data_IF_877511923123
#
_entry.id   IF_877511923123
#
_cell.length_a   1.000
_cell.length_b   1.000
_cell.length_c   1.000
_cell.angle_alpha   90.00
_cell.angle_beta   90.00
_cell.angle_gamma   90.00
#
_symmetry.space_group_name_H-M   'P 1'
#
loop_
_entity.id
_entity.type
_entity.pdbx_description
1 polymer ?
#
# COMPACT_ATOMS: atom_id res chain seq x y z
N UNK A 1 -10.95 -12.52 -9.20
CA UNK A 1 -10.14 -11.55 -9.72
C UNK A 1 -8.59 -12.22 -10.01
N UNK A 2 -8.06 -11.75 -10.98
CA UNK A 2 -6.88 -12.44 -11.28
C UNK A 2 -5.61 -11.48 -11.37
N UNK A 3 -4.94 -11.39 -9.87
CA UNK A 3 -4.33 -10.57 -9.67
C UNK A 3 -2.68 -10.12 -10.17
N UNK A 4 -2.32 -9.52 -11.14
CA UNK A 4 -0.78 -9.71 -11.52
C UNK A 4 0.00 -9.06 -10.29
N UNK A 5 1.37 -9.51 -10.01
CA UNK A 5 2.10 -9.22 -9.00
C UNK A 5 2.46 -7.74 -8.52
N UNK A 6 1.95 -6.48 -9.92
CA UNK A 6 1.76 -5.30 -8.91
C UNK A 6 0.48 -5.46 -8.35
N UNK A 7 -0.49 -5.66 -8.68
CA UNK A 7 -1.82 -6.06 -7.98
C UNK A 7 -1.86 -6.26 -6.53
N UNK A 8 -1.30 -7.56 -7.04
CA UNK A 8 -0.80 -8.30 -5.61
C UNK A 8 -0.01 -7.86 -4.42
N UNK A 9 0.78 -6.83 -4.69
CA UNK A 9 1.71 -5.99 -3.67
C UNK A 9 0.87 -4.94 -3.21
N UNK A 10 0.17 -3.96 -4.18
CA UNK A 10 -1.21 -3.04 -4.02
C UNK A 10 -2.16 -3.38 -2.73
N UNK A 11 -2.52 -4.86 -2.88
CA UNK A 11 -3.86 -5.55 -2.24
C UNK A 11 -3.07 -5.50 -0.87
N UNK A 12 -1.97 -6.20 -0.98
CA UNK A 12 -1.16 -6.35 0.17
C UNK A 12 -0.69 -5.05 1.71
N UNK A 13 -0.40 -3.92 0.77
CA UNK A 13 -0.25 -2.45 0.99
C UNK A 13 -1.50 -2.11 1.90
N UNK A 14 -3.12 -1.89 1.03
CA UNK A 14 -3.82 -2.00 1.13
C UNK A 14 -4.77 -2.69 3.03
N UNK A 15 -4.18 -3.63 2.59
CA UNK A 15 -4.84 -4.66 3.61
C UNK A 15 -3.79 -4.48 4.74
N UNK A 16 -2.79 -4.11 4.94
CA UNK A 16 -2.02 -3.66 5.52
C UNK A 16 -2.41 -2.78 6.25
N UNK A 17 -2.68 -1.44 5.69
CA UNK A 17 -3.73 0.06 6.41
C UNK A 17 -4.92 -0.36 6.97
N UNK A 18 -5.71 -0.99 6.42
CA UNK A 18 -6.80 -1.73 6.76
C UNK A 18 -6.53 -2.31 8.17
N UNK A 19 -5.60 -3.12 8.44
CA UNK A 19 -5.26 -3.75 9.47
C UNK A 19 -4.90 -2.56 10.79
N UNK A 20 -4.67 -1.58 10.21
CA UNK A 20 -3.65 -0.61 11.05
C UNK A 20 -4.52 0.53 11.34
N UNK A 21 -5.80 0.74 10.46
CA UNK A 21 -6.95 1.11 11.05
C UNK A 21 -7.75 0.74 11.68
N UNK A 22 -8.44 -0.32 11.80
CA UNK A 22 -9.04 -1.82 12.39
C UNK A 22 -8.94 -1.37 13.82
N UNK A 23 -7.59 -1.74 13.90
CA UNK A 23 -6.46 -1.81 15.45
C UNK A 23 -6.89 -0.36 16.31
N UNK A 24 -6.56 0.41 15.22
CA UNK A 24 -6.91 1.74 15.89
C UNK A 24 -8.44 2.49 16.61
N UNK A 25 -9.76 1.72 16.10
CA UNK A 25 -10.60 1.47 16.22
C UNK A 25 -11.39 0.88 17.05
N UNK A 26 -10.55 -0.17 17.70
CA UNK A 26 -10.61 -1.54 18.20
C UNK A 26 -12.16 -2.30 17.60
N UNK A 27 -11.21 -2.96 16.07
CA UNK A 27 -12.30 -3.70 15.65
C UNK A 27 -11.51 -4.85 15.63
N UNK A 28 -12.36 -5.94 15.82
CA UNK A 28 -11.35 -7.64 16.03
C UNK A 28 -11.54 -8.35 14.36
N UNK A 29 -10.80 -8.54 14.07
CA UNK A 29 -10.92 -9.43 12.99
C UNK A 29 -11.23 -10.82 13.15
N UNK A 30 -12.16 -10.97 11.88
CA UNK A 30 -13.34 -12.14 12.73
C UNK A 30 -12.88 -13.51 12.64
N UNK A 31 -12.20 -14.60 13.57
CA UNK A 31 -11.61 -15.53 13.45
C UNK A 31 -12.76 -16.19 14.34
N UNK A 32 -14.24 -16.36 14.24
CA UNK A 32 -15.04 -17.04 15.68
C UNK A 32 -15.31 -15.80 16.73
N UNK A 33 -14.92 -14.87 16.63
CA UNK A 33 -14.64 -13.93 17.97
C UNK A 33 -16.61 -13.55 17.91
N UNK A 34 -16.94 -13.44 19.45
CA UNK A 34 -18.63 -13.24 19.64
C UNK A 34 -18.31 -11.50 20.03
N UNK A 35 -17.36 -10.52 19.16
CA UNK A 35 -17.40 -9.27 19.32
C UNK A 35 -18.56 -8.56 18.24
N UNK A 36 -18.76 -7.37 18.93
CA UNK A 36 -19.93 -6.32 18.04
C UNK A 36 -19.64 -5.15 17.57
N UNK A 37 -17.84 -5.54 17.14
CA UNK A 37 -17.11 -4.63 16.24
C UNK A 37 -16.22 -5.34 15.48
N UNK A 38 -16.12 -6.09 14.51
CA UNK A 38 -15.32 -6.63 13.72
C UNK A 38 -15.11 -6.43 12.59
N UNK A 39 -14.18 -6.85 11.30
CA UNK A 39 -13.87 -7.12 10.18
C UNK A 39 -13.53 -8.04 9.62
N UNK A 40 -14.00 -8.07 8.29
CA UNK A 40 -13.66 -9.61 7.57
C UNK A 40 -13.09 -9.00 6.07
N UNK A 41 -12.03 -9.48 5.61
CA UNK A 41 -11.71 -9.33 3.84
C UNK A 41 -11.56 -10.02 3.11
N UNK A 42 -11.99 -10.40 1.62
CA UNK A 42 -11.47 -11.29 0.97
C UNK A 42 -10.87 -10.99 -0.27
N UNK A 43 -11.31 -11.13 -1.03
CA UNK A 43 -10.68 -10.35 -2.48
C UNK A 43 -11.26 -9.82 -3.76
N UNK A 44 -12.41 -9.62 -2.73
CA UNK A 44 -13.04 -8.74 -3.79
C UNK A 44 -14.04 -7.98 -3.22
N UNK A 45 -14.13 -7.91 -1.21
CA UNK A 45 -14.74 -6.93 -0.30
C UNK A 45 -14.25 -6.84 0.98
N UNK A 46 -14.11 -6.30 1.29
CA UNK A 46 -13.85 -5.63 3.30
C UNK A 46 -15.17 -5.12 3.63
N UNK A 47 -15.77 -6.34 4.74
CA UNK A 47 -16.60 -6.02 5.26
C UNK A 47 -16.32 -5.34 6.46
N UNK A 48 -17.17 -4.18 6.92
CA UNK A 48 -16.85 -4.07 8.39
C UNK A 48 -18.12 -4.16 9.25
N UNK A 49 -18.36 -4.26 10.33
CA UNK A 49 -19.45 -4.52 11.46
C UNK A 49 -19.07 -4.29 12.46
N UNK A 50 -20.32 -2.97 13.11
CA UNK A 50 -20.66 -3.03 14.10
C UNK A 50 -22.20 -2.65 14.55
N UNK A 51 -22.09 -4.11 15.61
CA UNK A 51 -23.68 -4.09 16.16
C UNK A 51 -23.99 -3.07 17.29
N UNK A 52 -23.15 -2.06 17.33
CA UNK A 52 -23.92 -0.98 18.52
C UNK A 52 -24.88 0.42 18.19
N UNK A 53 -26.03 -0.07 18.21
CA UNK A 53 -27.21 0.94 18.16
C UNK A 53 -27.18 2.23 18.24
N UNK A 54 -26.24 2.58 19.31
CA UNK A 54 -26.16 3.77 19.56
C UNK A 54 -24.88 5.05 18.17
N UNK A 55 -25.92 6.19 18.24
CA UNK A 55 -25.74 7.29 17.45
C UNK A 55 -23.91 7.79 17.09
N UNK A 56 -23.43 7.70 18.15
CA UNK A 56 -21.99 7.70 18.11
C UNK A 56 -21.04 6.59 17.57
N UNK A 57 -21.66 5.23 18.05
CA UNK A 57 -21.29 4.10 17.34
C UNK A 57 -21.35 4.23 15.51
N UNK A 58 -22.35 4.73 15.19
CA UNK A 58 -22.93 4.80 14.13
C UNK A 58 -22.23 6.04 13.12
N UNK A 59 -21.76 7.09 13.81
CA UNK A 59 -20.97 8.10 13.24
C UNK A 59 -19.24 7.74 13.17
N UNK A 60 -19.02 7.36 14.20
CA UNK A 60 -17.59 6.38 14.40
C UNK A 60 -17.21 5.70 13.40
N UNK A 61 -18.42 4.69 12.70
CA UNK A 61 -17.96 3.53 11.83
C UNK A 61 -18.21 4.54 10.04
N UNK A 62 -19.15 5.56 9.95
CA UNK A 62 -19.04 6.13 8.60
C UNK A 62 -17.63 6.56 8.77
N UNK A 63 -17.49 7.17 10.13
CA UNK A 63 -15.88 7.73 9.77
C UNK A 63 -14.95 7.38 9.60
N UNK A 64 -14.96 6.14 10.17
CA UNK A 64 -14.09 4.80 9.98
C UNK A 64 -13.44 5.18 8.69
N UNK A 65 -14.66 4.92 7.53
CA UNK A 65 -14.10 4.32 6.33
C UNK A 65 -13.98 5.44 5.42
N UNK A 66 -14.21 6.89 5.83
CA UNK A 66 -13.76 7.96 5.51
C UNK A 66 -12.12 8.38 5.57
N UNK A 67 -12.03 7.93 6.78
CA UNK A 67 -10.03 8.24 7.41
C UNK A 67 -9.50 6.94 6.81
N UNK A 68 -10.21 5.81 6.91
CA UNK A 68 -9.41 4.39 5.69
C UNK A 68 -9.13 5.15 4.21
N UNK A 69 -9.57 5.92 3.82
CA UNK A 69 -9.72 6.43 2.32
C UNK A 69 -8.13 7.18 2.54
N UNK A 70 -8.61 8.37 3.36
CA UNK A 70 -7.54 9.16 3.76
C UNK A 70 -5.78 8.11 3.99
N UNK A 71 -6.21 7.24 4.77
CA UNK A 71 -5.04 7.35 4.88
C UNK A 71 -4.54 6.11 3.53
N UNK A 72 -5.07 5.66 3.13
CA UNK A 72 -4.74 5.07 1.35
C UNK A 72 -4.20 5.89 0.91
N UNK A 73 -4.07 7.38 1.08
CA UNK A 73 -4.18 8.38 0.55
C UNK A 73 -4.86 8.92 -1.25
N UNK A 74 -5.87 8.33 -0.68
CA UNK A 74 -7.40 9.45 -1.69
C UNK A 74 -8.03 10.31 -0.95
N UNK A 75 -7.96 11.14 -1.97
CA UNK A 75 -8.10 12.81 -1.70
C UNK A 75 -9.37 12.76 -2.50
N UNK A 76 -9.95 13.74 -2.45
CA UNK A 76 -11.62 14.31 -2.46
C UNK A 76 -12.80 12.89 -1.91
N UNK A 77 -12.79 12.76 -1.67
CA UNK A 77 -13.18 11.86 -1.28
C UNK A 77 -15.05 12.40 -0.79
N UNK A 78 -16.05 11.81 -1.22
CA UNK A 78 -17.40 12.35 -0.75
C UNK A 78 -18.14 11.61 -0.17
N UNK A 79 -18.74 11.94 0.75
CA UNK A 79 -19.70 10.70 0.79
C UNK A 79 -21.27 11.39 0.83
N UNK A 80 -21.81 10.73 -0.02
CA UNK A 80 -23.43 10.69 0.17
C UNK A 80 -24.30 9.99 0.67
N UNK A 81 -25.53 10.55 1.64
CA UNK A 81 -25.27 9.93 3.09
C UNK A 81 -27.12 10.30 2.87
N UNK A 82 -28.01 9.20 3.37
CA UNK A 82 -29.17 9.19 3.70
C UNK A 82 -29.59 9.06 5.54
N UNK A 83 -29.87 10.22 6.23
CA UNK A 83 -30.04 10.41 7.48
C UNK A 83 -30.42 11.02 8.30
N UNK A 84 -30.53 10.86 9.62
CA UNK A 84 -31.32 12.16 10.52
C UNK A 84 -30.16 13.11 10.21
N UNK A 85 -31.14 14.56 10.87
CA UNK A 85 -30.31 15.93 11.24
C UNK A 85 -28.92 15.52 12.49
N UNK A 86 -28.79 14.30 13.11
CA UNK A 86 -28.58 14.39 14.35
C UNK A 86 -26.72 14.32 13.65
N UNK A 87 -27.25 12.84 13.16
CA UNK A 87 -25.87 11.80 12.31
C UNK A 87 -25.55 12.84 11.23
N UNK A 88 -25.58 13.33 10.37
CA UNK A 88 -25.48 14.29 9.57
C UNK A 88 -24.34 15.58 10.41
N UNK A 89 -25.15 16.43 11.26
CA UNK A 89 -24.21 17.40 11.98
C UNK A 89 -22.84 17.02 12.86
N UNK A 90 -22.93 15.81 13.55
CA UNK A 90 -21.85 15.07 13.94
C UNK A 90 -20.72 14.64 12.81
N UNK A 91 -21.25 14.20 11.75
CA UNK A 91 -20.33 14.06 10.45
C UNK A 91 -19.63 15.52 10.18
N UNK A 92 -20.80 16.28 9.94
CA UNK A 92 -20.19 17.70 9.29
C UNK A 92 -18.96 18.27 10.76
N UNK A 93 -19.32 18.16 11.66
CA UNK A 93 -18.26 18.56 12.66
C UNK A 93 -17.03 17.70 12.94
N UNK A 94 -16.58 16.65 11.95
CA UNK A 94 -15.67 15.81 11.76
C UNK A 94 -14.87 15.94 10.83
N UNK A 95 -15.12 17.29 9.62
CA UNK A 95 -15.12 18.40 8.33
C UNK A 95 -14.96 17.11 7.66
N UNK A 96 -16.08 16.03 7.90
CA UNK A 96 -16.33 15.20 6.60
C UNK A 96 -16.79 15.41 5.47
N UNK A 97 -16.34 15.88 4.12
CA UNK A 97 -17.06 16.46 3.08
C UNK A 97 -18.19 15.30 2.61
N UNK A 98 -19.75 16.03 3.05
CA UNK A 98 -20.85 14.91 2.41
C UNK A 98 -22.29 15.64 1.79
N UNK A 99 -22.78 15.21 1.52
CA UNK A 99 -24.01 15.84 0.32
C UNK A 99 -25.08 14.58 1.15
N UNK A 100 -25.75 15.54 2.59
CA UNK A 100 -26.87 14.40 3.18
C UNK A 100 -28.31 14.72 2.69
N UNK A 101 -29.40 13.99 2.73
CA UNK A 101 -30.47 14.15 2.25
C UNK A 101 -31.24 13.21 3.65
N UNK A 102 -32.40 14.10 3.95
CA UNK A 102 -32.71 13.41 5.50
C UNK A 102 -34.02 12.31 5.45
N UNK A 103 -34.12 11.34 5.97
CA UNK A 103 -34.40 10.06 5.95
C UNK A 103 -34.25 9.49 7.72
N UNK A 104 -35.15 8.52 8.01
CA UNK A 104 -35.14 7.76 9.00
C UNK A 104 -34.56 6.64 8.59
N UNK A 105 -33.99 6.27 7.97
CA UNK A 105 -33.14 4.93 6.79
C UNK A 105 -31.65 5.06 7.03
N UNK A 106 -30.98 4.87 7.79
CA UNK A 106 -29.59 5.21 7.28
C UNK A 106 -28.89 3.93 6.13
N UNK A 107 -28.36 5.13 5.02
CA UNK A 107 -27.86 4.33 3.83
C UNK A 107 -26.44 5.23 3.30
N UNK A 108 -25.46 4.83 3.39
CA UNK A 108 -24.47 6.05 2.34
C UNK A 108 -23.36 5.16 1.58
N UNK A 109 -22.70 5.78 0.94
CA UNK A 109 -21.55 5.47 -0.13
C UNK A 109 -20.67 6.71 0.18
N UNK A 110 -19.43 5.86 -0.32
CA UNK A 110 -18.06 6.91 -0.47
C UNK A 110 -17.88 6.40 -2.11
N UNK A 111 -17.63 7.84 -2.78
CA UNK A 111 -17.22 8.00 -3.94
C UNK A 111 -15.93 8.97 -3.70
N UNK A 112 -15.33 8.23 -4.88
CA UNK A 112 -14.09 9.17 -5.16
C UNK A 112 -13.86 8.99 -6.72
N UNK A 113 -13.76 9.78 -7.81
CA UNK A 113 -13.87 10.24 -8.75
C UNK A 113 -15.06 9.85 -9.33
N UNK A 114 -16.26 10.59 -8.51
CA UNK A 114 -17.73 10.14 -9.45
C UNK A 114 -18.09 8.34 -9.08
N UNK A 115 -16.98 7.47 -8.70
CA UNK A 115 -16.98 6.00 -8.48
C UNK A 115 -17.21 5.39 -7.18
N UNK A 116 -18.72 5.00 -6.95
CA UNK A 116 -18.69 4.18 -5.38
C UNK A 116 -17.88 2.97 -5.36
N UNK A 117 -16.63 3.51 -4.14
CA UNK A 117 -15.89 2.98 -3.85
C UNK A 117 -16.00 1.65 -2.29
N UNK A 118 -17.08 2.31 -1.68
CA UNK A 118 -18.15 1.46 -0.68
C UNK A 118 -19.12 2.18 -0.69
N UNK A 119 -20.06 1.25 0.61
CA UNK A 119 -21.16 1.35 0.69
C UNK A 119 -21.64 1.31 2.04
N UNK A 120 -22.87 1.68 2.72
CA UNK A 120 -23.19 0.77 3.85
C UNK A 120 -24.52 1.66 4.70
N UNK A 121 -24.73 0.84 5.48
CA UNK A 121 -26.10 1.37 6.46
C UNK A 121 -25.37 1.11 7.63
N UNK A 122 -26.59 1.24 8.70
CA UNK A 122 -26.49 1.42 10.26
C UNK A 122 -25.38 0.44 10.62
N UNK A 123 -25.15 -0.64 10.59
CA UNK A 123 -24.62 -1.57 11.05
C UNK A 123 -23.45 -2.09 10.40
N UNK A 124 -23.62 -1.94 9.07
CA UNK A 124 -22.29 -2.60 8.06
C UNK A 124 -21.96 -1.98 7.34
N UNK A 125 -20.54 -1.82 6.72
CA UNK A 125 -19.91 -1.10 5.74
C UNK A 125 -19.23 -2.24 4.50
N UNK A 126 -19.33 -2.00 3.71
CA UNK A 126 -19.33 -2.66 2.44
C UNK A 126 -17.72 -1.85 1.37
N UNK A 127 -16.54 -2.40 1.35
CA UNK A 127 -15.96 -1.61 0.37
C UNK A 127 -15.23 -2.83 -0.87
N UNK A 128 -15.42 -2.25 -1.93
CA UNK A 128 -15.41 -2.78 -3.22
C UNK A 128 -13.35 -2.78 -3.29
N UNK A 129 -12.58 -4.03 -3.30
CA UNK A 129 -11.38 -4.05 -3.41
C UNK A 129 -10.60 -4.13 -4.80
N UNK A 130 -11.82 -4.05 -5.81
CA UNK A 130 -11.65 -3.95 -6.70
C UNK A 130 -11.25 -2.89 -6.81
N UNK A 131 -12.49 -2.26 -6.98
CA UNK A 131 -13.15 -0.17 -7.26
C UNK A 131 -11.56 0.54 -6.46
N UNK A 132 -11.71 -0.32 -5.61
CA UNK A 132 -10.61 0.82 -4.58
C UNK A 132 -9.00 0.25 -5.58
N UNK A 133 -9.02 -0.75 -5.86
CA UNK A 133 -7.46 -0.78 -6.74
C UNK A 133 -7.38 -0.19 -7.93
N UNK A 134 -8.78 -0.07 -8.54
CA UNK A 134 -8.45 1.20 -10.03
C UNK A 134 -8.70 2.51 -9.14
N UNK A 135 -9.18 2.69 -8.68
CA UNK A 135 -8.79 4.45 -8.04
C UNK A 135 -7.28 4.53 -7.69
N UNK A 136 -7.07 3.74 -6.62
CA UNK A 136 -5.38 4.13 -6.32
C UNK A 136 -4.54 4.05 -8.04
N UNK A 137 -4.65 2.90 -8.64
CA UNK A 137 -4.35 2.88 -9.64
C UNK A 137 -4.05 4.09 -10.30
N UNK A 138 -4.99 4.44 -10.87
CA UNK A 138 -5.60 5.44 -11.98
C UNK A 138 -4.69 6.91 -10.63
N UNK A 139 -5.07 7.17 -9.82
CA UNK A 139 -4.18 8.01 -8.58
C UNK A 139 -2.66 8.19 -8.99
N UNK A 140 -2.22 6.59 -8.34
CA UNK A 140 -0.81 6.19 -8.22
C UNK A 140 0.30 6.19 -9.38
N UNK A 141 -0.80 5.94 -10.30
CA UNK A 141 0.27 5.81 -11.87
C UNK A 141 1.31 6.62 -11.66
N UNK A 142 1.70 7.01 -11.13
CA UNK A 142 3.38 7.33 -11.22
C UNK A 142 4.60 7.69 -9.70
N UNK A 143 4.01 6.89 -8.64
CA UNK A 143 4.52 7.17 -7.89
C UNK A 143 5.37 6.82 -6.54
N UNK A 144 4.12 5.69 -6.31
CA UNK A 144 4.14 5.25 -4.90
C UNK A 144 4.54 3.69 -4.79
N UNK A 145 4.52 2.84 -5.66
CA UNK A 145 3.98 1.37 -6.19
C UNK A 145 5.18 0.86 -6.92
N UNK A 146 5.99 1.51 -7.47
CA UNK A 146 7.15 1.20 -7.62
C UNK A 146 8.12 0.44 -6.61
N UNK A 147 8.64 -0.21 -6.78
CA UNK A 147 9.49 -0.69 -5.44
C UNK A 147 10.27 -0.11 -5.78
N UNK A 148 11.17 1.10 -5.03
CA UNK A 148 12.42 1.60 -5.35
C UNK A 148 13.48 0.62 -5.29
N UNK A 149 13.99 0.40 -6.36
CA UNK A 149 14.96 -0.69 -6.83
C UNK A 149 16.31 -0.03 -6.18
N UNK A 150 16.59 -0.31 -5.11
CA UNK A 150 18.55 0.11 -4.28
C UNK A 150 19.06 0.04 -5.75
N UNK A 151 19.17 -1.71 -5.87
CA UNK A 151 20.63 -1.77 -6.63
C UNK A 151 20.22 -2.59 -7.65
N UNK A 152 20.84 -2.49 -9.14
CA UNK A 152 20.26 -2.87 -9.76
C UNK A 152 22.15 -3.69 -10.48
N UNK A 153 22.41 -5.09 -10.38
CA UNK A 153 23.74 -5.63 -10.97
C UNK A 153 23.71 -6.06 -12.22
N UNK A 154 24.62 -5.29 -13.22
CA UNK A 154 24.96 -5.46 -14.53
C UNK A 154 25.70 -6.67 -14.80
N UNK A 155 25.25 -7.46 -15.37
CA UNK A 155 26.73 -8.78 -15.66
C UNK A 155 26.42 -8.68 -17.41
N UNK A 156 27.85 -8.77 -17.85
CA UNK A 156 28.15 -8.74 -19.18
C UNK A 156 28.01 -10.00 -20.07
N UNK A 157 28.08 -10.99 -19.14
CA UNK A 157 28.85 -13.11 -19.57
C UNK A 157 28.02 -13.62 -18.38
N UNK A 158 28.38 -15.62 -18.94
CA UNK A 158 27.72 -16.46 -17.92
C UNK A 158 28.14 -16.00 -17.00
N UNK A 159 29.77 -15.93 -16.34
CA UNK A 159 30.43 -16.13 -15.06
C UNK A 159 29.92 -15.26 -14.43
N UNK A 160 29.92 -13.54 -14.92
CA UNK A 160 29.47 -12.79 -14.31
C UNK A 160 27.95 -12.86 -13.59
N UNK A 161 27.14 -13.56 -14.51
CA UNK A 161 25.85 -13.94 -14.03
C UNK A 161 25.70 -14.78 -12.77
N UNK A 162 26.79 -15.42 -12.74
CA UNK A 162 26.73 -16.19 -11.57
C UNK A 162 27.10 -15.77 -10.23
N UNK A 163 27.92 -15.07 -10.68
CA UNK A 163 28.54 -13.65 -9.46
C UNK A 163 27.32 -12.52 -8.60
N UNK A 164 26.66 -12.84 -10.07
CA UNK A 164 25.93 -11.19 -9.80
C UNK A 164 24.20 -12.01 -8.78
N UNK A 165 24.04 -13.77 -9.11
CA UNK A 165 23.27 -14.25 -8.19
C UNK A 165 23.88 -14.06 -6.81
N UNK A 166 25.03 -14.43 -6.71
CA UNK A 166 25.36 -14.50 -5.23
C UNK A 166 25.52 -13.13 -4.65
N UNK A 167 25.76 -11.89 -4.79
CA UNK A 167 26.06 -10.51 -4.98
C UNK A 167 24.77 -10.31 -4.42
N UNK A 168 23.56 -10.71 -5.12
CA UNK A 168 22.06 -10.17 -4.91
C UNK A 168 21.39 -10.85 -4.13
N UNK A 169 21.49 -12.10 -3.75
CA UNK A 169 21.25 -12.98 -2.50
C UNK A 169 21.93 -12.63 -0.84
N UNK A 170 22.94 -11.69 -1.05
CA UNK A 170 23.29 -11.26 0.32
C UNK A 170 23.16 -10.18 0.20
N UNK A 171 22.63 -9.07 -0.72
CA UNK A 171 21.86 -8.20 -0.45
C UNK A 171 21.02 -8.14 -0.13
N UNK A 172 19.89 -8.73 -0.69
CA UNK A 172 18.72 -8.91 -0.45
C UNK A 172 18.34 -9.91 1.13
N UNK A 173 19.44 -11.08 1.45
CA UNK A 173 19.44 -10.88 3.17
C UNK A 173 19.28 -9.86 3.57
N UNK A 174 19.93 -9.07 3.56
CA UNK A 174 20.05 -7.56 4.34
C UNK A 174 19.05 -6.47 4.22
N UNK A 175 17.14 -7.14 3.67
CA UNK A 175 16.76 -5.96 3.12
C UNK A 175 16.96 -5.17 1.87
N UNK A 176 18.26 -5.20 1.30
CA UNK A 176 18.06 -4.46 0.18
C UNK A 176 17.42 -4.53 -0.98
N UNK A 177 16.73 -4.20 -1.98
CA UNK A 177 15.83 -4.49 -3.54
C UNK A 177 16.80 -4.30 -3.87
N UNK A 178 16.90 -5.71 -5.35
CA UNK A 178 18.08 -5.77 -5.77
C UNK A 178 17.44 -6.56 -6.87
N UNK A 179 17.59 -6.35 -8.48
CA UNK A 179 17.27 -6.51 -9.59
C UNK A 179 18.66 -7.14 -10.24
N UNK A 180 18.97 -7.87 -11.25
CA UNK A 180 19.62 -8.24 -11.97
C UNK A 180 19.35 -7.65 -13.54
N UNK A 181 20.29 -7.29 -14.91
CA UNK A 181 19.82 -6.83 -16.04
C UNK A 181 18.63 -6.15 -16.23
N UNK A 182 18.48 -4.74 -14.80
CA UNK A 182 17.10 -3.94 -15.46
C UNK A 182 17.24 -2.82 -15.49
N UNK A 183 16.60 -1.80 -15.05
CA UNK A 183 17.07 -0.21 -15.28
C UNK A 183 16.56 0.29 -13.94
N UNK A 184 16.87 1.35 -13.38
CA UNK A 184 15.52 2.55 -12.47
C UNK A 184 16.23 2.22 -11.17
N UNK A 185 17.48 1.41 -10.96
CA UNK A 185 17.77 1.38 -9.09
C UNK A 185 18.44 3.14 -8.92
N UNK A 186 18.53 3.09 -8.01
CA UNK A 186 19.60 4.10 -7.40
C UNK A 186 21.06 4.03 -7.63
N UNK A 187 21.68 2.21 -7.44
CA UNK A 187 22.99 2.07 -7.88
C UNK A 187 22.72 1.08 -8.89
N UNK A 188 23.79 0.83 -9.55
CA UNK A 188 24.16 -0.23 -10.81
C UNK A 188 25.56 -0.87 -10.13
N UNK A 189 25.17 -1.92 -10.39
CA UNK A 189 26.90 -2.71 -9.98
C UNK A 189 27.32 -3.31 -11.35
N UNK A 190 28.52 -3.16 -11.93
CA UNK A 190 29.15 -3.52 -12.81
C UNK A 190 29.68 -4.50 -12.84
N UNK A 191 29.74 -6.06 -13.22
CA UNK A 191 30.77 -7.02 -13.69
C UNK A 191 30.59 -7.64 -14.41
N UNK A 192 32.19 -7.36 -14.73
CA UNK A 192 33.13 -7.30 -15.84
C UNK A 192 33.97 -8.64 -15.25
N UNK A 193 34.71 -9.18 -16.77
CA UNK A 193 35.43 -10.47 -15.89
C UNK A 193 37.00 -9.91 -15.46
N UNK A 194 37.28 -8.31 -16.16
CA UNK A 194 38.87 -8.14 -15.49
C UNK A 194 39.09 -7.55 -13.95
N UNK A 195 37.62 -7.22 -13.86
CA UNK A 195 37.26 -6.33 -12.26
C UNK A 195 37.43 -8.00 -11.51
N UNK A 196 36.66 -8.96 -11.93
CA UNK A 196 36.15 -9.90 -11.26
C UNK A 196 37.23 -11.12 -11.26
N UNK A 197 38.24 -11.20 -12.05
CA UNK A 197 39.67 -11.47 -12.02
C UNK A 197 40.56 -10.98 -10.41
N UNK A 198 40.31 -10.08 -10.21
CA UNK A 198 41.04 -8.87 -9.15
C UNK A 198 40.21 -9.00 -8.10
N UNK A 199 38.96 -9.60 -7.98
CA UNK A 199 37.87 -9.95 -6.52
C UNK A 199 37.31 -8.04 -6.60
N UNK A 200 37.45 -7.38 -7.41
CA UNK A 200 36.77 -6.21 -7.48
C UNK A 200 35.61 -6.09 -8.15
N UNK A 201 34.75 -5.26 -8.04
CA UNK A 201 33.20 -4.70 -8.47
C UNK A 201 33.05 -3.08 -8.81
N UNK A 202 32.85 -2.92 -10.12
CA UNK A 202 32.10 -1.53 -9.81
C UNK A 202 30.80 -0.83 -9.51
N UNK A 203 30.97 -0.04 -8.86
CA UNK A 203 29.55 0.34 -8.38
C UNK A 203 29.21 1.71 -8.60
N UNK A 204 28.21 2.17 -9.05
CA UNK A 204 27.87 3.60 -9.71
C UNK A 204 26.75 4.02 -9.34
N UNK A 205 26.68 5.24 -8.29
CA UNK A 205 25.60 5.81 -8.25
C UNK A 205 24.73 6.62 -9.37
N UNK A 206 23.67 6.34 -9.27
CA UNK A 206 22.64 7.11 -10.81
C UNK A 206 21.96 8.22 -10.35
N UNK A 207 22.29 8.86 -9.11
CA UNK A 207 22.21 10.39 -8.98
C UNK A 207 23.38 11.10 -9.36
N UNK A 208 24.53 10.78 -8.86
CA UNK A 208 25.33 11.71 -8.87
C UNK A 208 26.26 11.39 -10.10
N UNK A 209 26.43 9.94 -10.57
CA UNK A 209 26.85 9.45 -11.58
C UNK A 209 28.35 9.47 -11.15
N UNK A 210 28.83 9.54 -9.98
CA UNK A 210 29.92 8.68 -9.42
C UNK A 210 30.32 7.38 -9.66
N UNK A 211 31.63 6.69 -9.59
CA UNK A 211 31.54 5.31 -9.53
C UNK A 211 32.97 5.08 -9.05
N UNK A 212 32.73 4.15 -8.62
CA UNK A 212 34.02 3.75 -7.49
C UNK A 212 34.14 2.17 -7.76
N UNK A 213 35.08 1.48 -7.34
CA UNK A 213 35.83 0.07 -7.16
C UNK A 213 36.01 -0.13 -5.95
N UNK A 214 35.83 -1.49 -5.58
CA UNK A 214 35.05 -1.77 -4.10
C UNK A 214 35.73 -3.77 -4.22
N UNK A 215 35.91 -4.16 -3.10
CA UNK A 215 36.21 -5.20 -3.43
C UNK A 215 34.52 -6.14 -2.91
N UNK A 216 34.47 -7.11 -3.48
CA UNK A 216 33.07 -7.78 -3.75
C UNK A 216 32.52 -7.97 -2.17
N UNK A 217 34.03 -8.47 -1.27
CA UNK A 217 32.75 -9.04 0.40
C UNK A 217 32.63 -7.31 0.81
N UNK A 218 33.08 -6.29 0.43
CA UNK A 218 32.75 -4.74 1.14
C UNK A 218 31.06 -4.33 0.92
N UNK A 219 31.03 -5.07 -0.52
CA UNK A 219 29.36 -4.38 -1.29
C UNK A 219 28.28 -4.17 -0.21
N UNK A 220 27.81 -5.01 0.75
CA UNK A 220 27.11 -5.17 1.11
C UNK A 220 27.26 -3.91 2.62
N UNK A 221 28.11 -3.53 2.90
CA UNK A 221 28.48 -3.10 4.23
C UNK A 221 28.57 -1.30 3.50
N UNK A 222 29.07 -1.56 2.09
CA UNK A 222 29.15 -0.13 1.49
C UNK A 222 27.42 0.30 1.06
N UNK A 223 26.50 -0.86 0.75
CA UNK A 223 25.59 -0.40 0.46
C UNK A 223 24.64 -0.14 1.53
N UNK A 224 24.64 -1.15 2.71
CA UNK A 224 23.57 -0.28 3.90
C UNK A 224 23.98 0.84 4.33
N UNK A 225 25.65 1.37 4.18
CA UNK A 225 26.02 2.82 4.42
C UNK A 225 25.43 4.17 3.87
N UNK A 226 24.80 3.92 2.41
CA UNK A 226 24.50 4.70 1.43
C UNK A 226 22.91 4.67 0.91
N UNK A 227 21.81 3.72 1.10
CA UNK A 227 20.87 3.67 0.82
C UNK A 227 19.98 4.01 1.65
#
# INVERSE_FOLDING_TARGET
MKLNSKDGRLYNSIIEVINQVMDNYDYDFLVGCNSNKYYTYDYENITVINNNDNIINIVESISLGYYLFERLGLEDIELNINCNKEISNMLMNLDIDLISSESDNLSFEYLVDDEVIGNGSKDKINISVEKLLEVIRKRLINNVLDKVIDVNIIAFGIEEEYHAIKIAQDLRLNNINVVINKTGAKFDILLDQDNLNLGLIIVKDNKTREEIKLDEAEIVDYMLGNI
#
